data_IF_909901501805
#
_entry.id   IF_909901501805
#
_cell.length_a   1.000
_cell.length_b   1.000
_cell.length_c   1.000
_cell.angle_alpha   90.00
_cell.angle_beta   90.00
_cell.angle_gamma   90.00
#
_symmetry.space_group_name_H-M   'P 1'
#
loop_
_entity.id
_entity.type
_entity.pdbx_description
1 polymer ?
#
# COMPACT_ATOMS: atom_id res chain seq x y z
N UNK A 1 17.21 -0.55 56.60
CA UNK A 1 18.00 -1.16 55.90
C UNK A 1 17.10 -1.99 54.87
N UNK A 2 16.32 -1.89 53.48
CA UNK A 2 16.54 -1.20 52.62
C UNK A 2 15.66 -0.42 51.73
N UNK A 3 14.89 0.64 51.48
CA UNK A 3 14.16 1.13 50.54
C UNK A 3 12.96 0.49 49.96
N UNK A 4 11.63 1.13 49.97
CA UNK A 4 10.48 0.81 48.85
C UNK A 4 11.36 1.11 47.58
N UNK A 5 10.83 -0.27 46.90
CA UNK A 5 11.19 -0.04 45.46
C UNK A 5 9.39 0.53 45.15
N UNK A 6 10.18 1.97 45.28
CA UNK A 6 8.75 2.67 43.90
C UNK A 6 8.54 2.46 42.83
N UNK A 7 7.19 1.88 42.61
CA UNK A 7 6.99 1.58 41.11
C UNK A 7 7.25 2.88 40.19
N UNK A 8 8.40 2.96 38.98
CA UNK A 8 8.11 4.07 38.27
C UNK A 8 7.08 4.20 36.98
N UNK A 9 6.94 5.35 37.21
CA UNK A 9 5.60 5.52 36.48
C UNK A 9 6.61 5.74 34.73
N UNK A 10 6.15 4.79 33.51
CA UNK A 10 6.44 5.24 32.24
C UNK A 10 5.08 5.90 31.16
N UNK A 11 5.54 7.10 30.39
CA UNK A 11 4.78 7.08 29.66
C UNK A 11 4.69 6.73 28.12
N UNK A 12 3.49 6.29 27.29
CA UNK A 12 3.80 5.41 26.25
C UNK A 12 2.90 5.62 25.14
N UNK A 13 3.20 5.81 24.06
CA UNK A 13 1.54 6.32 23.04
C UNK A 13 1.50 4.71 22.20
N UNK A 14 0.17 4.31 22.26
CA UNK A 14 -0.23 2.91 21.49
C UNK A 14 -1.35 3.71 20.39
N UNK A 15 -1.23 3.17 18.99
CA UNK A 15 -1.80 3.23 17.83
C UNK A 15 -2.71 1.98 17.71
N UNK A 16 -3.85 2.67 17.29
CA UNK A 16 -4.70 1.47 16.96
C UNK A 16 -5.30 2.10 15.42
N UNK A 17 -5.59 0.89 14.81
CA UNK A 17 -6.25 0.82 13.10
C UNK A 17 -6.98 -0.10 13.03
N UNK A 18 -8.14 0.34 11.92
CA UNK A 18 -9.29 -0.58 11.49
C UNK A 18 -8.71 -1.44 10.63
N UNK A 19 -9.11 -2.92 10.39
CA UNK A 19 -9.00 -3.37 8.97
C UNK A 19 -10.00 -3.56 8.19
N UNK A 20 -9.45 -3.32 6.68
CA UNK A 20 -10.17 -3.66 5.53
C UNK A 20 -9.52 -5.02 5.08
N UNK A 21 -10.65 -5.83 4.51
CA UNK A 21 -10.83 -6.96 4.37
C UNK A 21 -10.70 -7.03 2.96
N UNK A 22 -9.41 -6.85 2.31
CA UNK A 22 -9.08 -7.58 0.94
C UNK A 22 -8.26 -8.72 1.20
N UNK A 23 -8.84 -9.79 0.52
CA UNK A 23 -7.68 -11.45 0.59
C UNK A 23 -6.47 -10.70 0.04
N UNK A 24 -5.59 -10.60 1.30
CA UNK A 24 -4.32 -10.75 0.88
C UNK A 24 -3.35 -11.95 0.44
N UNK A 25 -3.69 -12.16 -0.80
CA UNK A 25 -2.44 -13.17 -0.99
C UNK A 25 -1.16 -12.68 -0.83
N UNK A 26 -0.46 -13.26 0.38
CA UNK A 26 0.87 -13.75 0.27
C UNK A 26 2.17 -12.94 -0.60
N UNK A 27 2.48 -12.02 -0.24
CA UNK A 27 3.42 -11.31 -1.53
C UNK A 27 4.54 -12.47 -0.75
N UNK A 28 5.42 -12.59 -1.40
CA UNK A 28 6.81 -13.04 -1.10
C UNK A 28 7.94 -12.65 -1.98
N UNK A 29 8.88 -11.91 -1.43
CA UNK A 29 10.21 -11.19 -1.43
C UNK A 29 11.41 -11.84 -1.75
N UNK A 30 12.02 -11.81 -3.05
CA UNK A 30 13.28 -12.07 -3.11
C UNK A 30 14.43 -10.75 -3.43
N UNK A 31 15.45 -11.31 -2.33
CA UNK A 31 16.89 -10.21 -2.90
C UNK A 31 17.41 -10.40 -4.05
N UNK A 32 17.32 -9.78 -5.28
CA UNK A 32 18.37 -9.86 -6.51
C UNK A 32 19.97 -8.97 -6.03
N UNK A 33 20.98 -9.55 -5.59
CA UNK A 33 21.92 -9.04 -5.51
C UNK A 33 22.91 -9.19 -7.09
N UNK A 34 22.39 -8.10 -7.78
CA UNK A 34 22.65 -7.94 -8.90
C UNK A 34 22.99 -5.95 -9.50
N UNK A 35 23.46 -5.67 -9.19
CA UNK A 35 23.48 -4.13 -9.66
C UNK A 35 22.61 -3.48 -10.64
N UNK A 36 21.57 -3.19 -10.86
CA UNK A 36 21.06 -2.61 -12.48
C UNK A 36 20.20 -1.36 -12.32
N UNK A 37 20.04 -0.67 -13.24
CA UNK A 37 18.70 0.61 -13.23
C UNK A 37 17.88 0.10 -12.78
N UNK A 38 16.53 1.06 -12.44
CA UNK A 38 15.71 0.61 -11.66
C UNK A 38 14.54 0.03 -13.17
N UNK A 39 14.87 0.56 -14.45
CA UNK A 39 13.90 -0.27 -15.45
C UNK A 39 14.52 -1.52 -15.69
N UNK A 40 15.89 -1.71 -15.69
CA UNK A 40 16.48 -3.19 -15.80
C UNK A 40 15.81 -4.18 -15.39
N UNK A 41 15.97 -3.17 -13.63
CA UNK A 41 15.56 -4.45 -12.62
C UNK A 41 14.23 -4.91 -12.70
N UNK A 42 13.52 -4.45 -13.28
CA UNK A 42 11.26 -4.10 -13.24
C UNK A 42 11.57 -5.07 -14.14
N UNK A 43 12.23 -4.89 -15.39
CA UNK A 43 11.94 -5.97 -16.42
C UNK A 43 12.62 -7.23 -16.35
N UNK A 44 13.58 -7.36 -15.40
CA UNK A 44 14.50 -8.59 -14.77
C UNK A 44 13.27 -9.41 -14.06
N UNK A 45 12.59 -8.36 -12.60
CA UNK A 45 11.20 -9.23 -11.98
C UNK A 45 10.63 -9.66 -12.80
N UNK A 46 9.90 -8.94 -14.16
CA UNK A 46 8.85 -9.54 -14.28
C UNK A 46 8.89 -10.46 -15.18
N UNK A 47 10.01 -10.51 -15.79
CA UNK A 47 10.61 -11.91 -16.42
C UNK A 47 10.90 -13.07 -15.13
N UNK A 48 11.03 -12.97 -14.32
CA UNK A 48 11.10 -14.47 -13.05
C UNK A 48 10.61 -14.28 -12.14
N UNK A 49 9.59 -13.37 -11.86
CA UNK A 49 9.10 -12.88 -10.46
C UNK A 49 7.53 -11.82 -11.20
N UNK A 50 7.06 -11.75 -10.70
CA UNK A 50 5.88 -10.67 -10.62
C UNK A 50 6.18 -9.54 -11.08
N UNK A 51 6.57 -8.83 -10.07
CA UNK A 51 7.30 -7.35 -10.03
C UNK A 51 8.32 -6.75 -9.30
N UNK A 52 8.93 -5.67 -9.41
CA UNK A 52 9.68 -5.24 -8.41
C UNK A 52 8.84 -4.81 -7.10
N UNK A 53 9.16 -5.24 -5.98
CA UNK A 53 8.73 -4.82 -4.55
C UNK A 53 7.36 -4.09 -4.23
N UNK A 54 6.41 -4.30 -3.91
CA UNK A 54 5.01 -3.14 -3.48
C UNK A 54 4.78 -3.51 -2.25
N UNK A 55 4.72 -2.62 -1.66
CA UNK A 55 4.76 -2.22 0.24
C UNK A 55 2.86 -1.53 0.41
N UNK A 56 2.73 -1.98 0.49
CA UNK A 56 1.00 -1.31 0.85
C UNK A 56 0.57 -1.04 2.24
N UNK A 57 1.66 -1.68 3.02
CA UNK A 57 1.38 -1.56 4.91
C UNK A 57 2.48 -2.00 5.54
N UNK A 58 2.79 -1.90 7.07
CA UNK A 58 4.12 -2.15 7.73
C UNK A 58 4.26 -3.50 7.48
N UNK A 59 3.42 -4.62 7.52
CA UNK A 59 3.57 -5.98 7.48
C UNK A 59 4.49 -5.79 6.17
N UNK A 60 4.00 -5.77 4.98
CA UNK A 60 4.87 -5.81 4.07
C UNK A 60 6.07 -5.26 3.97
N UNK A 61 6.00 -4.20 4.45
CA UNK A 61 7.94 -2.83 5.12
C UNK A 61 8.41 -4.42 5.72
N UNK A 62 8.11 -4.77 6.49
CA UNK A 62 8.73 -5.32 8.39
C UNK A 62 9.03 -6.64 7.18
N UNK A 63 8.20 -7.66 6.33
CA UNK A 63 8.36 -8.48 5.01
C UNK A 63 9.61 -8.19 4.40
N UNK A 64 10.04 -6.93 4.12
CA UNK A 64 10.66 -7.00 2.73
C UNK A 64 11.99 -6.47 3.80
N UNK A 65 12.34 -5.65 4.44
CA UNK A 65 13.21 -5.63 5.56
C UNK A 65 13.79 -6.95 5.97
N UNK A 66 13.23 -7.60 6.25
CA UNK A 66 14.00 -8.92 6.62
C UNK A 66 13.75 -10.20 5.64
N UNK A 67 13.54 -9.63 4.23
CA UNK A 67 14.58 -10.14 3.26
C UNK A 67 15.86 -9.70 2.64
N UNK A 68 16.46 -8.26 3.24
CA UNK A 68 17.18 -7.49 3.11
C UNK A 68 18.31 -8.06 4.15
N UNK A 69 19.55 -8.53 3.49
CA UNK A 69 21.20 -9.04 4.56
C UNK A 69 21.21 -7.44 5.24
N UNK A 70 22.63 -7.99 5.95
CA UNK A 70 22.85 -7.05 6.90
C UNK A 70 24.30 -6.10 5.90
N UNK A 71 24.23 -6.37 4.19
CA UNK A 71 25.11 -5.91 3.47
C UNK A 71 24.38 -4.87 2.47
N UNK A 72 23.11 -4.98 2.65
CA UNK A 72 22.50 -4.08 1.51
C UNK A 72 22.30 -2.60 2.21
N UNK A 73 22.81 -1.70 1.39
CA UNK A 73 22.54 -0.20 2.07
C UNK A 73 21.09 0.22 1.70
N UNK A 74 20.66 0.48 0.11
CA UNK A 74 19.41 0.71 -0.11
C UNK A 74 19.49 -0.22 -1.41
N UNK A 75 18.05 -0.50 -1.53
CA UNK A 75 17.59 -1.11 -2.98
C UNK A 75 16.76 -0.68 -3.60
N UNK A 76 16.08 -1.16 -4.87
CA UNK A 76 15.07 -0.68 -5.98
C UNK A 76 13.82 -1.41 -5.09
N UNK A 77 12.80 -0.84 -4.81
CA UNK A 77 11.45 -1.19 -5.10
C UNK A 77 10.31 -0.48 -6.13
N UNK A 78 9.60 -1.06 -6.67
CA UNK A 78 8.71 -1.08 -7.12
C UNK A 78 7.73 0.65 -7.12
N UNK A 79 8.35 1.46 -6.47
CA UNK A 79 7.66 2.81 -6.44
C UNK A 79 8.24 3.89 -7.73
N UNK A 80 7.15 4.45 -8.39
CA UNK A 80 7.79 5.45 -9.53
C UNK A 80 7.27 6.29 -9.43
N UNK A 81 7.79 7.48 -9.63
CA UNK A 81 7.08 8.85 -9.64
C UNK A 81 7.13 9.19 -11.05
N UNK A 82 5.17 8.89 -11.53
CA UNK A 82 4.73 9.30 -13.30
C UNK A 82 5.17 10.52 -13.61
N UNK A 83 4.86 10.86 -14.77
CA UNK A 83 4.38 11.87 -15.41
C UNK A 83 3.19 13.02 -14.38
N UNK A 84 2.32 12.53 -14.20
CA UNK A 84 1.48 13.39 -13.26
C UNK A 84 2.14 13.82 -11.62
N UNK A 85 3.64 13.41 -11.48
CA UNK A 85 4.07 13.39 -10.09
C UNK A 85 3.85 12.82 -9.45
N UNK A 86 2.92 11.80 -9.06
CA UNK A 86 2.57 11.12 -8.55
C UNK A 86 3.09 9.37 -8.29
N UNK A 87 3.79 9.30 -6.99
CA UNK A 87 4.10 8.05 -6.90
C UNK A 87 3.18 6.87 -6.86
N UNK A 88 3.34 5.58 -7.95
CA UNK A 88 2.51 4.81 -8.51
C UNK A 88 3.75 3.85 -8.47
N UNK A 89 2.90 2.53 -7.93
CA UNK A 89 3.94 1.03 -7.96
C UNK A 89 3.86 0.23 -9.50
N UNK A 90 4.88 -0.19 -9.67
CA UNK A 90 5.38 -0.84 -11.27
C UNK A 90 4.66 -1.55 -11.37
N UNK A 91 3.89 -2.25 -10.65
CA UNK A 91 3.05 -3.74 -10.82
C UNK A 91 1.37 -3.08 -11.74
N UNK A 92 1.57 -1.63 -11.62
CA UNK A 92 0.23 -1.07 -12.06
C UNK A 92 -1.53 -1.14 -11.27
N UNK A 93 -1.04 -1.46 -9.93
CA UNK A 93 -2.06 -1.32 -9.23
C UNK A 93 -2.39 0.28 -8.60
N UNK A 94 -1.39 0.83 -9.04
CA UNK A 94 -2.02 2.38 -9.06
C UNK A 94 -1.16 3.10 -7.99
N UNK A 95 -1.97 4.37 -7.72
CA UNK A 95 -1.52 5.53 -6.50
C UNK A 95 -0.54 4.77 -5.31
N UNK A 96 0.77 4.97 -4.81
CA UNK A 96 1.11 4.71 -3.51
C UNK A 96 0.39 5.15 -2.60
N UNK A 97 -0.46 4.47 -1.85
CA UNK A 97 -1.07 5.62 -0.77
C UNK A 97 -0.21 5.26 1.32
N UNK A 98 0.63 4.51 0.84
CA UNK A 98 1.74 4.20 2.01
C UNK A 98 2.94 4.79 1.82
N UNK A 99 3.72 5.63 2.83
CA UNK A 99 4.64 6.07 2.39
C UNK A 99 5.91 5.75 3.34
N UNK A 100 6.37 5.15 3.97
CA UNK A 100 7.49 5.01 5.04
C UNK A 100 8.66 5.61 4.59
N UNK A 101 9.03 6.72 4.38
CA UNK A 101 9.88 7.99 3.79
C UNK A 101 10.93 7.96 4.57
N UNK A 102 12.34 7.54 4.72
CA UNK A 102 13.26 8.64 5.69
C UNK A 102 13.55 9.84 5.83
N UNK A 103 14.24 10.34 7.04
CA UNK A 103 13.91 11.88 7.59
C UNK A 103 15.11 12.64 6.42
N UNK A 104 13.88 13.16 5.37
CA UNK A 104 14.72 13.78 4.68
C UNK A 104 13.70 13.78 2.82
N UNK A 105 13.26 12.68 2.78
CA UNK A 105 12.74 12.35 2.09
C UNK A 105 11.11 12.72 1.68
N UNK A 106 10.74 12.54 0.24
CA UNK A 106 11.50 12.43 -0.75
C UNK A 106 12.12 13.95 -1.13
N UNK A 107 13.17 13.55 -1.55
CA UNK A 107 14.20 15.26 -1.72
C UNK A 107 14.43 15.56 -2.77
N UNK A 108 14.46 14.71 -3.73
CA UNK A 108 14.29 15.12 -6.07
C UNK A 108 15.79 15.81 -5.74
N UNK A 109 17.03 15.11 -5.43
CA UNK A 109 18.25 15.78 -5.73
C UNK A 109 18.37 15.41 -6.81
N UNK A 110 19.15 16.94 -7.26
CA UNK A 110 19.61 17.39 -8.62
C UNK A 110 18.32 16.88 -9.44
N UNK A 111 17.07 17.12 -9.07
CA UNK A 111 16.16 17.21 -9.92
C UNK A 111 15.55 16.37 -10.63
N UNK A 112 15.70 14.67 -10.57
CA UNK A 112 15.70 13.79 -11.33
C UNK A 112 15.69 12.35 -10.55
N UNK A 113 14.78 12.38 -9.35
CA UNK A 113 14.72 10.75 -8.67
C UNK A 113 13.41 10.75 -8.22
N UNK A 114 13.03 10.33 -9.64
CA UNK A 114 11.36 9.93 -10.09
C UNK A 114 11.23 8.04 -9.66
N UNK A 115 12.43 7.24 -9.28
CA UNK A 115 12.38 6.13 -8.75
C UNK A 115 12.22 5.50 -7.53
N UNK A 116 11.89 4.80 -7.32
CA UNK A 116 12.07 4.87 -4.94
C UNK A 116 13.01 3.91 -5.10
N UNK A 117 13.49 4.03 -3.86
CA UNK A 117 14.80 3.13 -3.06
C UNK A 117 14.14 3.07 -1.79
N UNK A 118 14.57 1.53 -0.61
CA UNK A 118 14.72 1.40 0.68
C UNK A 118 16.09 1.14 1.08
N UNK A 119 16.31 1.64 2.31
CA UNK A 119 17.22 1.63 2.76
C UNK A 119 16.99 0.29 3.85
N UNK A 120 18.08 -0.06 4.03
CA UNK A 120 18.28 -1.27 5.20
C UNK A 120 17.25 -1.48 6.16
N UNK A 121 16.90 0.07 6.95
CA UNK A 121 15.92 -0.06 7.88
C UNK A 121 15.05 0.23 7.32
N UNK A 122 14.16 0.38 6.24
CA UNK A 122 12.79 0.18 5.92
C UNK A 122 12.79 1.64 5.42
N UNK A 123 13.19 2.84 5.97
CA UNK A 123 13.04 4.07 5.53
C UNK A 123 13.28 4.02 3.36
N UNK A 124 12.35 4.86 3.05
CA UNK A 124 12.39 4.76 1.48
C UNK A 124 12.96 6.18 1.08
N UNK A 125 13.74 6.17 -0.36
CA UNK A 125 14.45 7.31 -0.46
C UNK A 125 13.82 7.46 -2.19
N UNK A 126 13.90 8.55 -2.60
CA UNK A 126 13.41 8.53 -4.20
C UNK A 126 15.05 8.71 -4.78
N UNK A 127 15.28 8.23 -5.71
CA UNK A 127 16.50 7.80 -6.72
C UNK A 127 16.70 7.78 -7.77
N UNK A 128 17.91 8.17 -8.61
CA UNK A 128 17.95 8.65 -9.89
C UNK A 128 17.62 7.25 -10.47
N UNK A 129 16.62 6.75 -11.51
CA UNK A 129 16.31 5.72 -11.90
C UNK A 129 17.55 5.12 -13.10
N UNK A 130 18.56 6.24 -13.58
CA UNK A 130 19.65 5.83 -13.87
C UNK A 130 20.70 5.39 -13.04
N UNK A 131 20.65 5.22 -12.19
CA UNK A 131 21.84 4.37 -11.31
C UNK A 131 21.72 3.08 -10.67
N UNK A 132 22.91 2.46 -10.63
CA UNK A 132 22.66 1.16 -10.66
C UNK A 132 22.18 0.64 -9.00
N UNK A 133 21.68 -0.28 -8.79
CA UNK A 133 21.06 -0.94 -7.39
C UNK A 133 20.99 -2.31 -7.32
N UNK A 134 21.25 -3.09 -6.43
CA UNK A 134 20.20 -3.86 -6.20
C UNK A 134 19.02 -3.99 -6.03
N UNK A 135 18.07 -4.52 -6.15
CA UNK A 135 16.98 -4.56 -6.00
C UNK A 135 15.92 -5.77 -5.83
N UNK A 136 14.64 -5.52 -5.26
CA UNK A 136 13.25 -6.90 -4.34
C UNK A 136 12.69 -7.21 -6.13
N UNK A 137 12.57 -8.37 -6.06
CA UNK A 137 11.47 -8.66 -6.87
C UNK A 137 10.24 -9.07 -5.57
N UNK A 138 8.86 -8.76 -5.76
CA UNK A 138 7.78 -9.65 -5.61
C UNK A 138 7.06 -10.92 -5.95
N UNK A 139 6.86 -11.96 -5.33
CA UNK A 139 6.13 -12.77 -6.05
C UNK A 139 4.56 -13.22 -5.89
N UNK A 140 3.66 -13.40 -5.93
CA UNK A 140 2.34 -13.51 -5.79
C UNK A 140 2.02 -15.08 -5.71
N UNK A 141 2.18 -15.73 -4.07
CA UNK A 141 1.90 -17.35 -4.11
C UNK A 141 0.47 -17.18 -4.70
N UNK A 142 0.56 -18.43 -5.76
CA UNK A 142 -0.48 -19.08 -6.70
C UNK A 142 -0.89 -19.86 -5.94
N UNK A 143 -2.31 -19.74 -5.77
CA UNK A 143 -3.12 -20.93 -4.50
C UNK A 143 -3.49 -22.15 -5.51
N UNK A 144 -2.74 -22.32 -6.79
CA UNK A 144 -3.46 -23.40 -7.99
C UNK A 144 -4.64 -22.86 -8.33
N UNK A 145 -5.03 -21.79 -8.19
CA UNK A 145 -6.40 -21.55 -9.21
C UNK A 145 -6.11 -21.58 -10.43
N UNK A 146 -6.79 -21.19 -11.63
CA UNK A 146 -6.74 -20.89 -12.84
C UNK A 146 -6.98 -19.84 -12.73
N UNK A 147 -5.12 -18.65 -13.16
CA UNK A 147 -5.34 -17.72 -13.81
C UNK A 147 -6.06 -16.53 -14.56
N UNK A 148 -6.53 -17.00 -15.40
CA UNK A 148 -7.38 -16.86 -16.42
C UNK A 148 -8.60 -17.82 -16.89
N UNK A 149 -9.84 -16.96 -17.07
CA UNK A 149 -10.72 -17.84 -17.61
C UNK A 149 -11.29 -17.29 -18.87
N UNK A 150 -11.51 -18.15 -20.30
CA UNK A 150 -11.73 -17.82 -21.42
C UNK A 150 -13.19 -17.88 -21.60
N UNK A 151 -13.66 -17.16 -22.21
CA UNK A 151 -15.11 -17.17 -23.01
C UNK A 151 -15.27 -17.43 -24.68
N UNK A 152 -15.93 -18.10 -24.96
CA UNK A 152 -16.40 -18.57 -26.24
C UNK A 152 -17.16 -17.37 -26.51
N UNK A 153 -17.49 -16.79 -26.13
CA UNK A 153 -19.20 -15.85 -26.12
C UNK A 153 -18.82 -14.87 -26.90
N UNK A 154 -18.73 -14.24 -28.46
CA UNK A 154 -18.53 -12.40 -28.77
C UNK A 154 -19.26 -11.65 -28.13
N UNK A 155 -18.72 -10.24 -27.13
CA UNK A 155 -19.47 -9.38 -26.69
C UNK A 155 -18.84 -8.21 -26.69
N UNK A 156 -19.47 -6.88 -26.54
CA UNK A 156 -18.36 -5.51 -26.57
C UNK A 156 -17.72 -5.59 -25.40
N UNK A 157 -16.41 -5.16 -25.34
CA UNK A 157 -15.62 -4.68 -24.27
C UNK A 157 -16.54 -4.76 -22.99
N UNK A 158 -17.28 -3.50 -22.62
CA UNK A 158 -18.12 -3.79 -21.57
C UNK A 158 -18.65 -4.50 -21.17
N UNK A 159 -19.52 -5.42 -22.48
CA UNK A 159 -20.51 -6.66 -21.66
C UNK A 159 -19.41 -7.38 -21.20
N UNK A 160 -18.26 -7.89 -21.81
CA UNK A 160 -17.34 -8.47 -21.81
C UNK A 160 -16.68 -8.70 -20.47
N UNK A 161 -16.60 -6.89 -19.70
CA UNK A 161 -16.56 -6.48 -18.34
C UNK A 161 -17.31 -6.62 -17.30
N UNK A 162 -18.52 -6.83 -18.06
CA UNK A 162 -19.52 -7.09 -16.54
C UNK A 162 -20.10 -8.30 -16.32
N UNK A 163 -19.83 -9.26 -17.55
CA UNK A 163 -19.70 -10.93 -17.17
C UNK A 163 -18.31 -10.97 -16.65
N UNK A 164 -17.16 -10.74 -16.88
CA UNK A 164 -16.38 -11.10 -15.73
C UNK A 164 -16.40 -10.76 -14.25
N UNK A 165 -17.11 -9.78 -14.01
CA UNK A 165 -16.97 -8.33 -12.48
C UNK A 165 -18.28 -9.42 -11.96
N UNK A 166 -19.37 -9.94 -12.50
CA UNK A 166 -20.22 -11.02 -12.16
C UNK A 166 -19.91 -12.00 -11.85
N UNK A 167 -19.11 -12.78 -11.79
CA UNK A 167 -18.78 -14.36 -12.13
C UNK A 167 -17.17 -14.30 -11.50
N UNK A 168 -16.68 -13.56 -11.40
CA UNK A 168 -15.52 -13.53 -11.33
C UNK A 168 -14.47 -11.97 -10.86
N UNK A 169 -13.07 -11.92 -10.81
CA UNK A 169 -12.85 -10.34 -10.56
C UNK A 169 -13.03 -9.03 -11.46
N UNK A 170 -12.27 -9.00 -12.86
CA UNK A 170 -12.56 -8.21 -13.73
C UNK A 170 -11.93 -8.87 -15.02
N UNK A 171 -11.71 -8.30 -15.88
CA UNK A 171 -10.89 -8.47 -17.28
C UNK A 171 -9.78 -8.53 -16.95
N UNK A 172 -8.56 -9.33 -17.69
CA UNK A 172 -7.91 -9.73 -17.89
C UNK A 172 -6.73 -8.42 -17.58
N UNK A 173 -5.80 -8.34 -16.55
CA UNK A 173 -4.66 -6.99 -16.85
C UNK A 173 -3.82 -7.94 -17.19
N UNK A 174 -2.71 -7.42 -17.68
CA UNK A 174 -1.69 -7.92 -18.71
C UNK A 174 -0.67 -7.06 -18.15
N UNK A 175 0.35 -7.51 -17.56
CA UNK A 175 2.00 -6.46 -17.17
C UNK A 175 3.26 -6.92 -17.79
N UNK A 176 2.78 -8.30 -18.11
CA UNK A 176 3.71 -8.74 -18.98
C UNK A 176 3.77 -9.35 -20.23
N UNK A 177 5.01 -9.69 -20.83
CA UNK A 177 4.96 -10.23 -22.01
C UNK A 177 4.45 -11.80 -21.93
N UNK A 178 5.07 -12.16 -20.97
CA UNK A 178 4.44 -14.02 -20.66
C UNK A 178 3.39 -13.87 -20.45
N UNK A 179 2.55 -12.72 -20.16
CA UNK A 179 1.09 -13.25 -19.90
C UNK A 179 0.38 -12.46 -20.89
N UNK A 180 0.82 -11.41 -21.36
CA UNK A 180 0.28 -11.39 -22.91
C UNK A 180 0.20 -12.95 -23.92
N UNK A 181 1.75 -13.73 -23.50
CA UNK A 181 1.78 -14.69 -24.71
C UNK A 181 0.76 -16.09 -24.26
N UNK A 182 0.63 -16.44 -22.97
CA UNK A 182 -0.32 -16.93 -22.64
C UNK A 182 -1.86 -16.80 -22.44
N UNK A 183 -2.01 -15.37 -22.29
CA UNK A 183 -3.67 -15.05 -22.61
C UNK A 183 -3.80 -14.95 -24.44
N UNK A 184 -2.95 -14.76 -25.49
CA UNK A 184 -3.12 -14.88 -26.36
C UNK A 184 -3.26 -16.46 -27.12
N UNK A 185 -2.16 -17.44 -26.49
CA UNK A 185 -2.35 -18.82 -26.32
C UNK A 185 -3.97 -19.13 -26.28
N UNK A 186 -4.31 -18.52 -25.12
CA UNK A 186 -5.64 -19.30 -24.94
C UNK A 186 -6.51 -18.29 -25.77
N UNK A 187 -6.75 -17.84 -26.69
CA UNK A 187 -7.24 -17.16 -27.36
C UNK A 187 -7.82 -18.75 -28.59
N UNK A 188 -7.08 -19.61 -29.02
CA UNK A 188 -7.49 -20.66 -29.79
C UNK A 188 -7.12 -20.47 -31.02
N UNK A 189 -8.52 -20.75 -31.56
CA UNK A 189 -8.97 -20.26 -33.29
C UNK A 189 -9.75 -18.73 -33.22
N UNK A 190 -10.02 -17.84 -32.30
CA UNK A 190 -9.99 -16.56 -31.76
C UNK A 190 -9.16 -15.51 -32.74
N UNK A 191 -9.23 -14.63 -33.66
CA UNK A 191 -7.78 -13.73 -33.85
C UNK A 191 -7.78 -12.40 -33.23
N UNK A 192 -9.23 -12.35 -31.60
CA UNK A 192 -8.75 -11.66 -31.24
C UNK A 192 -9.63 -11.92 -29.70
N UNK A 193 -8.86 -11.05 -28.99
CA UNK A 193 -9.76 -11.07 -27.55
C UNK A 193 -9.68 -9.77 -26.51
N UNK A 194 -10.69 -9.54 -25.42
CA UNK A 194 -10.42 -8.53 -24.79
C UNK A 194 -10.08 -8.42 -23.83
N UNK A 195 -9.05 -7.82 -23.35
CA UNK A 195 -8.07 -7.76 -22.17
C UNK A 195 -8.92 -6.40 -21.50
N UNK A 196 -8.30 -6.31 -20.10
CA UNK A 196 -8.60 -5.16 -19.39
C UNK A 196 -7.97 -3.69 -19.68
N UNK A 197 -7.34 -3.34 -20.79
CA UNK A 197 -6.91 -2.60 -20.93
C UNK A 197 -7.92 -1.04 -21.72
N UNK A 198 -7.91 -0.52 -21.06
CA UNK A 198 -8.54 0.58 -21.74
C UNK A 198 -8.00 1.82 -21.72
N UNK A 199 -8.31 3.07 -22.63
CA UNK A 199 -8.18 4.37 -22.29
C UNK A 199 -9.19 4.97 -22.04
N UNK A 200 -9.05 5.53 -20.60
CA UNK A 200 -9.83 6.98 -20.14
C UNK A 200 -9.63 8.24 -20.32
N UNK A 201 -10.51 8.89 -20.70
CA UNK A 201 -10.69 10.65 -20.39
C UNK A 201 -11.22 10.49 -19.26
N UNK A 202 -12.06 10.34 -17.81
CA UNK A 202 -12.31 10.31 -16.66
C UNK A 202 -11.15 10.39 -15.74
N UNK A 203 -11.25 10.92 -14.84
CA UNK A 203 -10.60 11.59 -13.84
C UNK A 203 -11.62 11.55 -12.88
N UNK A 204 -11.23 10.85 -11.58
CA UNK A 204 -11.99 11.44 -9.69
C UNK A 204 -11.44 12.94 -9.60
N UNK A 205 -12.10 13.53 -9.10
CA UNK A 205 -12.52 14.79 -8.51
C UNK A 205 -11.22 15.49 -7.92
N UNK A 206 -10.98 14.45 -7.44
CA UNK A 206 -9.39 14.61 -5.96
C UNK A 206 -8.14 14.50 -7.17
N UNK A 207 -8.61 14.22 -8.54
CA UNK A 207 -7.37 13.56 -9.46
C UNK A 207 -7.19 12.53 -9.20
N UNK A 208 -7.35 11.39 -8.54
CA UNK A 208 -6.81 10.15 -8.74
C UNK A 208 -7.68 9.38 -9.84
N UNK A 209 -6.51 8.49 -10.00
CA UNK A 209 -6.89 6.98 -11.13
C UNK A 209 -7.41 6.03 -10.67
N UNK A 210 -8.32 5.34 -11.42
CA UNK A 210 -9.28 4.05 -10.65
C UNK A 210 -8.71 3.14 -12.47
N UNK A 211 -8.70 1.90 -12.38
CA UNK A 211 -9.52 1.29 -13.67
C UNK A 211 -10.99 0.38 -13.19
N UNK A 212 -11.78 0.87 -12.03
CA UNK A 212 -12.87 0.29 -12.03
C UNK A 212 -13.82 1.76 -12.85
N UNK A 213 -14.86 0.86 -13.21
CA UNK A 213 -16.10 1.91 -14.06
C UNK A 213 -16.65 1.03 -13.73
N UNK A 214 -17.71 1.95 -13.46
CA UNK A 214 -19.51 1.33 -13.32
C UNK A 214 -20.52 2.28 -14.23
N UNK A 215 -19.84 2.14 -15.15
CA UNK A 215 -21.10 3.22 -16.41
C UNK A 215 -22.18 1.97 -16.67
N UNK A 216 -22.95 2.82 -16.74
CA UNK A 216 -24.62 2.57 -17.81
C UNK A 216 -24.34 2.23 -18.78
N UNK A 217 -24.62 1.00 -19.46
CA UNK A 217 -24.78 0.50 -21.16
C UNK A 217 -24.87 2.06 -21.86
N UNK A 218 -23.74 1.62 -23.03
CA UNK A 218 -23.70 3.24 -23.61
C UNK A 218 -23.12 4.67 -23.04
N UNK A 219 -23.25 4.58 -21.69
CA UNK A 219 -22.70 5.86 -21.10
C UNK A 219 -21.32 6.00 -20.76
N UNK A 220 -20.73 7.01 -20.73
CA UNK A 220 -21.15 8.06 -21.19
C UNK A 220 -21.49 8.71 -22.20
N UNK A 221 -22.75 8.99 -22.98
CA UNK A 221 -22.76 9.79 -24.31
C UNK A 221 -23.07 11.04 -24.07
N UNK A 222 -22.98 11.92 -23.06
CA UNK A 222 -22.65 13.53 -23.17
C UNK A 222 -22.42 13.99 -21.45
N UNK A 223 -21.75 14.92 -21.23
CA UNK A 223 -21.65 15.69 -19.99
C UNK A 223 -20.31 15.60 -19.79
N UNK A 224 -19.89 16.66 -18.65
CA UNK A 224 -18.39 16.50 -18.48
C UNK A 224 -18.29 16.07 -16.95
N UNK A 225 -19.46 15.75 -16.18
CA UNK A 225 -19.87 14.88 -14.64
C UNK A 225 -20.11 13.71 -15.06
N UNK A 226 -19.70 13.46 -13.92
CA UNK A 226 -20.43 11.94 -13.37
C UNK A 226 -21.48 11.82 -12.74
N UNK A 227 -22.47 11.32 -12.82
CA UNK A 227 -23.44 10.77 -11.83
C UNK A 227 -24.00 9.59 -11.54
N UNK A 228 -24.48 9.07 -10.34
CA UNK A 228 -24.91 7.89 -9.70
C UNK A 228 -26.35 7.49 -10.04
N UNK A 229 -26.76 7.30 -11.12
CA UNK A 229 -28.13 6.42 -11.88
C UNK A 229 -28.64 5.51 -10.45
N UNK A 230 -29.41 6.05 -9.30
CA UNK A 230 -29.77 4.66 -8.16
C UNK A 230 -30.71 4.18 -8.95
N UNK A 231 -31.72 4.40 -9.92
CA UNK A 231 -32.38 3.12 -10.28
C UNK A 231 -32.25 2.43 -11.08
N UNK A 232 -31.11 2.80 -11.76
CA UNK A 232 -29.97 1.78 -12.53
C UNK A 232 -29.30 0.55 -11.69
N UNK A 233 -29.61 0.14 -10.49
CA UNK A 233 -28.54 -0.38 -9.44
C UNK A 233 -27.29 0.69 -9.20
N UNK A 234 -27.46 1.93 -9.22
CA UNK A 234 -26.11 2.32 -8.70
C UNK A 234 -25.20 2.76 -10.08
N UNK A 235 -25.63 2.46 -11.04
CA UNK A 235 -24.87 2.59 -12.16
C UNK A 235 -24.67 3.92 -13.05
N UNK A 236 -23.01 4.37 -12.86
CA UNK A 236 -22.78 6.03 -13.47
C UNK A 236 -23.31 6.47 -14.47
N UNK A 237 -23.92 7.77 -14.92
CA UNK A 237 -24.48 8.27 -16.25
C UNK A 237 -23.48 9.91 -16.11
N UNK A 238 -22.99 10.08 -17.74
CA UNK A 238 -22.62 11.29 -18.11
C UNK A 238 -23.75 12.24 -17.36
N UNK A 239 -23.55 13.80 -16.78
CA UNK A 239 -24.37 14.72 -15.79
C UNK A 239 -23.69 16.18 -16.29
N UNK A 240 -24.66 17.10 -16.75
CA UNK A 240 -24.24 18.59 -16.45
C UNK A 240 -23.85 18.68 -15.34
N UNK A 241 -22.31 19.29 -15.30
CA UNK A 241 -22.17 19.96 -13.91
C UNK A 241 -22.89 20.87 -13.22
N UNK A 242 -23.58 21.36 -13.63
CA UNK A 242 -24.36 22.67 -13.27
C UNK A 242 -25.80 22.33 -12.65
N UNK A 243 -26.11 20.91 -13.02
CA UNK A 243 -27.34 19.98 -12.45
C UNK A 243 -27.23 20.42 -11.19
N UNK A 244 -28.47 20.74 -10.40
CA UNK A 244 -28.22 20.57 -8.88
C UNK A 244 -28.79 18.67 -8.51
N UNK A 245 -27.59 18.58 -7.98
CA UNK A 245 -28.26 17.16 -7.00
C UNK A 245 -27.58 16.93 -5.83
N UNK A 246 -28.52 15.84 -4.98
CA UNK A 246 -27.89 15.07 -3.98
C UNK A 246 -26.48 14.32 -4.15
N UNK A 247 -25.43 14.56 -3.34
CA UNK A 247 -24.43 14.25 -3.57
C UNK A 247 -23.49 13.19 -2.31
N UNK A 248 -22.78 12.47 -2.37
CA UNK A 248 -22.10 11.45 -1.46
C UNK A 248 -20.33 12.42 -1.46
N UNK A 249 -19.71 11.77 -0.24
CA UNK A 249 -18.55 12.69 0.00
C UNK A 249 -17.53 11.13 0.39
N UNK A 250 -16.60 10.98 -0.26
CA UNK A 250 -15.63 9.92 -0.22
C UNK A 250 -15.06 10.55 1.57
N UNK A 251 -15.95 9.49 2.42
CA UNK A 251 -15.54 8.98 3.87
C UNK A 251 -14.28 8.63 4.26
N UNK A 252 -13.09 8.40 3.10
CA UNK A 252 -11.77 8.30 4.20
C UNK A 252 -12.08 9.24 5.42
N UNK A 253 -11.73 8.21 6.72
CA UNK A 253 -11.72 9.07 7.90
C UNK A 253 -10.38 9.72 7.86
N UNK A 254 -10.36 11.53 7.66
CA UNK A 254 -9.13 11.57 7.88
C UNK A 254 -8.45 10.77 9.01
N UNK A 255 -7.38 9.81 9.13
CA UNK A 255 -7.51 8.99 10.62
C UNK A 255 -6.71 9.82 11.21
N UNK A 256 -7.40 10.03 12.12
CA UNK A 256 -8.01 11.10 13.68
C UNK A 256 -6.67 9.90 14.41
N UNK A 257 -5.03 9.90 13.89
CA UNK A 257 -4.71 9.08 14.93
C UNK A 257 -5.08 9.30 16.57
N UNK A 258 -5.50 8.30 16.90
CA UNK A 258 -6.56 8.23 18.14
C UNK A 258 -5.02 7.72 18.93
N UNK A 259 -4.30 9.06 19.30
CA UNK A 259 -3.12 8.42 20.43
C UNK A 259 -3.55 8.21 21.77
N UNK A 260 -3.44 6.95 21.94
CA UNK A 260 -4.08 6.78 23.66
C UNK A 260 -3.04 6.85 24.38
N UNK A 261 -2.39 8.18 24.88
CA UNK A 261 -1.58 8.36 26.26
C UNK A 261 -2.14 7.24 27.15
N UNK A 262 -1.06 6.24 27.45
CA UNK A 262 -1.02 5.71 28.69
C UNK A 262 -0.06 5.51 29.40
N UNK A 263 -0.65 6.07 30.64
CA UNK A 263 0.54 5.93 31.82
C UNK A 263 0.63 4.64 32.78
N UNK A 264 1.91 4.20 32.67
CA UNK A 264 1.95 2.62 33.08
C UNK A 264 3.12 2.84 34.25
N UNK A 265 2.41 2.18 35.30
CA UNK A 265 3.58 1.67 36.54
C UNK A 265 3.73 0.24 36.64
N UNK A 266 5.28 0.33 36.62
CA UNK A 266 5.74 -1.09 36.46
C UNK A 266 6.98 -1.27 37.03
N UNK A 267 7.28 -2.11 38.03
CA UNK A 267 8.60 -2.78 38.61
C UNK A 267 10.03 -3.09 38.18
N UNK A 268 9.72 -3.03 36.63
CA UNK A 268 10.60 -3.26 35.78
C UNK A 268 10.43 -2.35 34.50
N UNK A 269 12.48 -2.49 34.75
CA UNK A 269 12.30 -1.08 33.40
C UNK A 269 11.84 -1.73 31.88
N UNK A 270 10.77 -0.73 31.05
CA UNK A 270 10.09 -0.70 30.18
C UNK A 270 11.34 -0.29 28.83
N UNK A 271 12.52 -0.05 29.03
CA UNK A 271 13.39 0.28 27.57
C UNK A 271 14.00 -1.08 27.23
N UNK A 272 13.55 -2.46 27.82
CA UNK A 272 13.58 -3.90 27.52
C UNK A 272 12.89 -4.27 26.44
N UNK A 273 13.07 -4.46 25.34
CA UNK A 273 12.18 -4.99 24.32
C UNK A 273 11.60 -6.14 24.50
N UNK A 274 11.91 -6.91 24.98
CA UNK A 274 11.28 -8.34 25.43
C UNK A 274 10.55 -8.04 26.15
N UNK A 275 10.53 -6.84 27.42
CA UNK A 275 9.41 -6.67 28.68
C UNK A 275 8.15 -5.96 27.65
N UNK A 276 8.63 -4.96 26.90
CA UNK A 276 7.56 -4.07 25.80
C UNK A 276 6.72 -5.32 24.79
N UNK A 277 7.23 -6.05 24.49
CA UNK A 277 6.65 -6.41 23.21
C UNK A 277 6.01 -7.78 24.09
N UNK A 278 6.12 -8.44 25.46
CA UNK A 278 5.19 -9.08 26.16
C UNK A 278 4.35 -8.08 26.68
N UNK A 279 4.34 -7.15 27.27
CA UNK A 279 3.07 -5.94 27.73
C UNK A 279 2.24 -5.67 26.57
N UNK A 280 2.76 -5.38 25.15
CA UNK A 280 1.43 -4.99 23.70
C UNK A 280 1.20 -6.35 23.49
N UNK A 281 1.65 -7.69 23.41
CA UNK A 281 0.82 -8.83 23.41
C UNK A 281 -0.25 -9.20 24.51
N UNK A 282 0.17 -8.41 25.63
CA UNK A 282 -1.10 -8.46 26.74
C UNK A 282 -1.93 -7.45 26.44
N UNK A 283 -1.72 -6.57 26.37
CA UNK A 283 -2.78 -5.42 25.97
C UNK A 283 -3.46 -5.75 24.48
N UNK A 284 -3.41 -6.65 23.42
CA UNK A 284 -3.82 -6.65 22.63
C UNK A 284 -4.36 -7.68 22.80
N UNK A 285 -4.62 -8.60 23.89
CA UNK A 285 -4.91 -9.90 23.78
C UNK A 285 -6.51 -9.34 24.45
N UNK A 286 -6.02 -8.57 25.87
CA UNK A 286 -7.29 -7.97 26.52
C UNK A 286 -8.18 -7.37 25.53
N UNK A 287 -8.03 -6.24 24.77
CA UNK A 287 -8.37 -5.84 23.91
C UNK A 287 -9.07 -6.21 22.60
N UNK A 288 -8.64 -7.68 22.40
CA UNK A 288 -9.17 -8.80 21.21
C UNK A 288 -10.64 -9.32 21.97
N UNK A 289 -10.87 -9.15 23.37
CA UNK A 289 -11.97 -9.23 24.21
C UNK A 289 -13.44 -8.70 23.98
N UNK A 290 -13.33 -7.18 23.17
CA UNK A 290 -14.36 -6.48 23.59
C UNK A 290 -14.30 -5.75 21.93
N UNK A 291 -13.29 -5.75 21.29
CA UNK A 291 -12.79 -4.94 19.69
C UNK A 291 -12.29 -6.16 18.86
N UNK A 292 -12.62 -6.84 17.74
CA UNK A 292 -12.00 -7.31 17.01
C UNK A 292 -10.98 -6.80 16.10
N UNK A 293 -11.36 -6.01 15.59
CA UNK A 293 -10.69 -4.93 14.50
C UNK A 293 -10.06 -3.62 14.65
N UNK A 294 -8.67 -4.56 15.14
CA UNK A 294 -7.74 -3.59 15.39
C UNK A 294 -6.59 -4.42 15.19
N UNK A 295 -5.09 -3.26 14.45
CA UNK A 295 -4.22 -3.45 15.28
C UNK A 295 -3.28 -2.01 16.28
N UNK A 296 -2.20 -3.12 16.86
CA UNK A 296 -1.92 -2.51 17.70
C UNK A 296 -0.34 -2.37 17.67
N UNK A 297 0.31 -0.85 18.13
CA UNK A 297 1.16 -0.80 17.52
C UNK A 297 2.13 0.60 18.88
N UNK A 298 3.26 0.09 19.04
CA UNK A 298 3.66 1.58 20.10
C UNK A 298 4.47 2.27 19.39
N UNK A 299 4.08 4.07 19.52
CA UNK A 299 4.78 4.67 19.04
C UNK A 299 5.97 5.15 19.41
N UNK A 300 6.97 5.60 18.71
CA UNK A 300 8.11 5.84 19.20
C UNK A 300 8.60 7.48 18.77
N UNK A 301 9.12 8.03 19.55
CA UNK A 301 9.69 9.24 19.55
C UNK A 301 10.67 9.61 18.42
N UNK A 302 11.24 10.18 17.93
CA UNK A 302 12.08 11.07 17.12
C UNK A 302 13.46 9.91 16.83
N UNK A 303 14.08 9.58 18.44
CA UNK A 303 15.27 8.68 18.56
C UNK A 303 15.15 7.49 19.28
N UNK A 304 13.74 6.72 18.90
CA UNK A 304 13.37 5.50 18.79
C UNK A 304 12.82 4.88 20.73
N UNK A 305 13.03 6.07 20.89
CA UNK A 305 12.48 5.57 22.31
C UNK A 305 10.70 5.60 22.73
N UNK A 306 10.17 4.31 22.91
CA UNK A 306 8.85 4.29 23.42
C UNK A 306 8.24 4.83 24.49
N UNK A 307 9.13 4.09 25.52
CA UNK A 307 8.40 4.35 27.11
C UNK A 307 9.52 5.72 27.59
N UNK A 308 9.34 6.99 27.87
CA UNK A 308 10.15 7.86 28.76
C UNK A 308 9.50 7.88 30.74
N UNK A 309 10.80 7.93 31.04
CA UNK A 309 10.44 8.16 32.64
C UNK A 309 9.95 9.13 32.95
N UNK A 310 8.34 9.12 33.74
CA UNK A 310 8.08 10.82 33.89
C UNK A 310 8.84 11.68 34.46
N UNK A 311 9.67 11.19 35.55
CA UNK A 311 10.96 12.35 35.99
C UNK A 311 11.81 12.64 35.21
N UNK A 312 12.22 12.02 33.85
CA UNK A 312 12.81 12.69 33.06
C UNK A 312 12.02 13.56 32.35
N UNK A 313 10.86 13.63 31.87
CA UNK A 313 9.94 14.91 31.62
C UNK A 313 9.77 16.06 31.78
N UNK A 314 9.31 15.94 33.64
CA UNK A 314 9.44 16.69 34.18
C UNK A 314 11.11 17.77 34.50
N UNK A 315 11.73 17.03 34.38
CA UNK A 315 12.78 17.95 34.30
C UNK A 315 13.46 18.64 33.17
N UNK A 316 12.87 18.12 31.83
CA UNK A 316 12.97 19.47 30.71
C UNK A 316 11.69 20.00 30.52
N UNK A 317 11.09 20.25 31.69
CA UNK A 317 9.80 21.54 31.62
C UNK A 317 10.32 22.76 32.68
N UNK A 318 11.57 22.57 33.20
CA UNK A 318 11.85 23.94 33.54
C UNK A 318 12.09 24.71 32.88
N UNK A 319 11.74 25.82 33.32
CA UNK A 319 12.47 26.85 32.37
C UNK A 319 13.61 27.34 33.13
N UNK A 320 14.99 27.37 32.41
CA UNK A 320 16.35 28.14 33.44
C UNK A 320 15.71 29.39 33.80
N UNK A 321 16.14 29.08 35.16
CA UNK A 321 16.50 30.71 35.98
C UNK A 321 17.69 31.53 34.95
#
# INVERSE_FOLDING_TARGET
>A
MVWLKSAVPFIGILLLFQRTTAQLIPQQYHLINVSLTWYEAQSFCRVKYTDLATVNNMDDKNKLVNTLGSNVTYCWIGLQKGITHRWMWSDGRGTAQFFPWASGEPDNSGGNEWCGQMFQNGGWNDGQCGGGSVFVCYELQQDGSQKYIYYTATNSWENSQEVCRGSHTDLAYVSTKAENSEIANGAGTFNTMWIGLFNDVWMWSDGSGTSFRYWLSGSPVSGDCASVAVSQQGRWIGADCNQKAVFACGGDLKLKRMVIRITIRFEVDLTNSIVRDTLLKKLDTSLRQKMTDFNLSWQSDQSGHVFQRQEQLEATKKPGC
#
